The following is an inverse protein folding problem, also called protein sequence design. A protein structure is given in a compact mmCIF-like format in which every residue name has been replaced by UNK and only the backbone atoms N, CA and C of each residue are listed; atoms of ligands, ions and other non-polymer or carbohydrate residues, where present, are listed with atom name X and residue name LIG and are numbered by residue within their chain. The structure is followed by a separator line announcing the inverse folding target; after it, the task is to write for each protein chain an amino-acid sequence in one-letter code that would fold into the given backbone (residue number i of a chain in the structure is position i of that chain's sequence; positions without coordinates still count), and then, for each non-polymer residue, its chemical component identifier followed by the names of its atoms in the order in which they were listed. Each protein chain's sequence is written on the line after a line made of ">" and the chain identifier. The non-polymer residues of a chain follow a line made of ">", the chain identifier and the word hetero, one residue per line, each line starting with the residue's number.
data_IF_656197461445
#
_entry.id   IF_656197461445
#
_cell.length_a   1.000
_cell.length_b   1.000
_cell.length_c   1.000
_cell.angle_alpha   90.00
_cell.angle_beta   90.00
_cell.angle_gamma   90.00
#
_symmetry.space_group_name_H-M   'P 1'
#
loop_
_entity.id
_entity.type
_entity.pdbx_description
1 polymer ?
#
# COMPACT_ATOMS: atom_id res chain seq x y z
N UNK A 1 -12.95 17.11 13.84
CA UNK A 1 -10.99 17.30 14.15
C UNK A 1 -10.64 16.80 15.71
N UNK A 2 -9.88 16.06 15.51
CA UNK A 2 -9.63 14.76 16.44
C UNK A 2 -8.72 15.29 17.66
N UNK A 3 -8.90 15.57 18.72
CA UNK A 3 -7.95 16.08 19.80
C UNK A 3 -6.89 15.34 20.27
N UNK A 4 -6.37 15.18 19.06
CA UNK A 4 -4.66 14.47 19.62
C UNK A 4 -3.97 15.77 19.76
N UNK A 5 -2.84 15.34 20.70
CA UNK A 5 -1.59 16.50 20.41
C UNK A 5 -0.74 15.98 19.61
N UNK A 6 -0.01 16.86 19.06
CA UNK A 6 1.16 16.55 17.78
C UNK A 6 2.38 15.91 18.49
N UNK A 7 2.65 14.99 17.50
CA UNK A 7 3.50 13.77 18.36
C UNK A 7 4.95 14.11 17.13
N UNK A 8 6.02 14.19 17.70
CA UNK A 8 7.31 13.87 16.78
C UNK A 8 8.41 12.76 17.39
N UNK A 9 8.50 12.08 16.21
CA UNK A 9 9.53 11.24 16.26
C UNK A 9 10.91 10.96 15.23
N UNK A 10 11.76 10.26 15.33
CA UNK A 10 13.57 10.26 15.47
C UNK A 10 12.98 10.17 13.49
N UNK A 11 12.59 9.18 13.23
CA UNK A 11 12.03 8.88 11.60
C UNK A 11 10.37 8.50 11.38
N UNK A 12 9.95 8.74 10.27
CA UNK A 12 8.90 8.37 9.51
C UNK A 12 9.33 7.69 8.05
N UNK A 13 8.35 6.54 7.74
CA UNK A 13 8.61 5.63 6.53
C UNK A 13 6.71 6.04 5.65
N UNK A 14 6.56 6.47 4.90
CA UNK A 14 5.63 6.66 4.58
C UNK A 14 5.45 6.10 2.51
N UNK A 15 4.95 4.63 2.33
CA UNK A 15 4.46 4.69 0.86
C UNK A 15 3.21 4.71 -0.03
N UNK A 16 3.18 4.19 -0.78
CA UNK A 16 1.93 3.84 -1.65
C UNK A 16 0.68 5.10 -1.17
N UNK A 17 1.17 6.14 -1.50
CA UNK A 17 0.47 7.24 -1.52
C UNK A 17 -0.51 7.37 -3.34
N UNK A 18 -0.08 7.29 -3.87
CA UNK A 18 -0.28 7.38 -5.06
C UNK A 18 -1.38 8.85 -5.54
N UNK A 19 -0.53 9.62 -5.42
CA UNK A 19 -0.87 11.07 -6.02
C UNK A 19 -1.46 10.80 -7.77
N UNK A 20 -2.54 10.96 -8.04
CA UNK A 20 -2.81 11.15 -9.85
C UNK A 20 -4.00 10.00 -9.62
N UNK A 21 -4.19 9.06 -8.50
CA UNK A 21 -5.13 8.35 -8.87
C UNK A 21 -6.21 8.96 -8.02
N UNK A 22 -7.68 8.35 -7.92
CA UNK A 22 -8.95 8.74 -7.41
C UNK A 22 -8.83 8.01 -6.13
N UNK A 23 -8.36 6.65 -5.60
CA UNK A 23 -8.24 6.07 -4.77
C UNK A 23 -7.55 6.62 -3.65
N UNK A 24 -6.27 7.53 -3.88
CA UNK A 24 -5.58 8.15 -2.98
C UNK A 24 -6.25 8.85 -1.65
N UNK A 25 -6.35 8.60 -0.47
CA UNK A 25 -6.77 9.10 0.50
C UNK A 25 -5.85 10.51 0.92
N UNK A 26 -5.76 11.35 0.16
CA UNK A 26 -4.61 12.51 0.36
C UNK A 26 -5.61 13.33 1.55
N UNK A 27 -6.64 13.31 1.89
CA UNK A 27 -6.72 14.47 3.18
C UNK A 27 -6.32 13.63 4.47
N UNK A 28 -6.89 12.29 4.47
CA UNK A 28 -6.43 11.35 5.38
C UNK A 28 -4.27 11.97 6.09
N UNK A 29 -3.69 11.65 4.94
CA UNK A 29 -2.17 12.01 4.79
C UNK A 29 -1.88 13.55 5.38
N UNK A 30 -2.53 14.36 4.65
CA UNK A 30 -2.73 15.97 5.01
C UNK A 30 -3.05 16.27 6.71
N UNK A 31 -4.61 15.22 6.86
CA UNK A 31 -4.51 15.60 8.45
C UNK A 31 -3.44 14.49 9.16
N UNK A 32 -2.81 13.41 9.04
CA UNK A 32 -1.68 12.59 9.84
C UNK A 32 -0.33 13.59 9.40
N UNK A 33 0.31 14.28 9.04
CA UNK A 33 1.33 15.34 8.34
C UNK A 33 1.00 16.63 9.27
N UNK A 34 -0.27 16.28 9.82
CA UNK A 34 -0.25 18.06 10.53
C UNK A 34 -0.18 17.53 12.37
N UNK A 35 -0.60 15.87 12.69
CA UNK A 35 -0.60 15.56 13.77
C UNK A 35 1.03 14.80 14.56
N UNK A 36 1.65 14.50 13.28
CA UNK A 36 2.75 13.69 13.36
C UNK A 36 4.22 14.74 12.52
N UNK A 37 5.40 14.31 12.68
CA UNK A 37 6.44 14.85 12.45
C UNK A 37 7.60 13.90 12.83
N UNK A 38 8.84 14.36 11.89
CA UNK A 38 9.67 13.80 12.18
C UNK A 38 10.90 14.27 11.44
N UNK A 39 12.01 14.26 12.48
CA UNK A 39 13.70 14.82 11.90
C UNK A 39 14.17 14.01 10.69
N UNK A 40 13.84 12.36 10.30
CA UNK A 40 14.32 12.16 9.27
C UNK A 40 12.47 11.79 8.31
N UNK A 41 12.06 11.66 7.15
CA UNK A 41 11.13 10.90 6.48
C UNK A 41 11.47 10.22 5.27
N UNK A 42 11.46 9.10 5.13
CA UNK A 42 11.66 8.47 4.23
C UNK A 42 9.74 8.25 3.44
N UNK A 43 10.36 8.42 2.36
CA UNK A 43 9.24 8.22 1.06
C UNK A 43 9.10 6.78 0.12
N UNK A 44 8.65 5.91 0.35
CA UNK A 44 8.98 4.63 0.16
C UNK A 44 8.43 4.04 -0.94
N UNK A 45 8.72 4.99 -1.91
CA UNK A 45 8.01 4.68 -3.24
C UNK A 45 6.37 4.98 -3.42
N UNK A 46 6.08 4.58 -4.54
CA UNK A 46 4.52 5.01 -5.09
C UNK A 46 4.34 5.86 -4.52
N UNK A 47 4.54 7.31 -4.37
CA UNK A 47 4.02 8.74 -3.96
C UNK A 47 3.16 9.04 -4.96
N UNK A 48 3.97 9.05 -6.25
CA UNK A 48 2.72 9.73 -7.09
C UNK A 48 2.48 8.45 -8.27
N UNK A 49 1.29 8.58 -8.31
CA UNK A 49 1.15 7.55 -9.77
C UNK A 49 0.91 8.14 -10.84
N UNK A 50 1.96 8.11 -11.43
CA UNK A 50 2.35 8.24 -13.11
C UNK A 50 1.74 7.21 -14.05
N UNK A 51 0.96 6.19 -13.60
CA UNK A 51 0.66 5.61 -14.89
C UNK A 51 -0.63 6.06 -14.83
N UNK A 52 -1.20 6.45 -13.83
CA UNK A 52 -2.83 6.95 -13.67
C UNK A 52 -2.58 8.19 -14.16
N UNK A 53 -1.85 9.13 -14.30
CA UNK A 53 -1.92 10.53 -14.56
C UNK A 53 -1.54 10.62 -16.09
N UNK A 54 -0.75 9.68 -17.08
CA UNK A 54 -0.73 9.52 -18.27
C UNK A 54 -1.88 8.93 -18.86
N UNK A 55 -2.43 8.19 -18.23
CA UNK A 55 -4.03 7.69 -18.93
C UNK A 55 -4.82 8.91 -18.63
N UNK A 56 -5.19 9.39 -17.67
CA UNK A 56 -5.99 10.46 -17.64
C UNK A 56 -5.51 11.65 -15.86
N UNK A 57 -5.43 12.92 -16.27
CA UNK A 57 -4.81 13.85 -15.72
C UNK A 57 -6.09 13.84 -14.54
N UNK A 58 -5.48 13.75 -12.69
CA UNK A 58 -6.68 14.00 -11.97
C UNK A 58 -5.49 14.37 -11.11
N UNK A 59 -5.47 15.39 -10.68
CA UNK A 59 -4.59 16.12 -9.64
C UNK A 59 -5.47 17.32 -9.18
N UNK A 60 -6.21 16.73 -8.14
CA UNK A 60 -7.06 17.93 -7.47
C UNK A 60 -5.85 18.69 -5.92
N UNK A 61 -6.87 19.39 -5.54
CA UNK A 61 -5.73 20.37 -4.49
C UNK A 61 -5.13 19.46 -3.40
N UNK A 62 -6.00 18.74 -3.02
CA UNK A 62 -5.30 17.96 -2.24
C UNK A 62 -4.27 17.13 -2.12
N UNK A 63 -3.74 17.07 -3.64
CA UNK A 63 -2.41 16.38 -4.12
C UNK A 63 -1.53 17.39 -4.06
N UNK A 64 -1.68 18.53 -4.11
CA UNK A 64 -0.79 19.50 -4.23
C UNK A 64 -0.59 19.96 -2.36
N UNK A 65 -1.34 20.14 -1.98
CA UNK A 65 -1.34 20.02 -0.24
C UNK A 65 -0.25 19.40 0.22
N UNK A 66 -0.50 17.52 -0.17
CA UNK A 66 0.69 16.66 0.43
C UNK A 66 1.87 17.10 0.23
N UNK A 67 1.93 17.67 -1.41
CA UNK A 67 3.29 17.85 -1.79
C UNK A 67 3.70 18.97 -0.76
N UNK A 68 3.30 20.35 -0.91
CA UNK A 68 3.09 21.70 0.31
C UNK A 68 3.54 20.94 1.62
N UNK A 69 2.54 20.02 2.05
CA UNK A 69 3.54 20.02 3.60
C UNK A 69 4.64 18.95 3.67
N UNK A 70 5.31 18.39 2.85
CA UNK A 70 6.61 17.40 2.74
C UNK A 70 7.19 18.84 2.44
N UNK A 71 7.20 19.90 1.84
CA UNK A 71 8.47 20.76 0.95
C UNK A 71 8.31 21.64 2.56
N UNK A 72 7.58 21.74 2.81
CA UNK A 72 7.80 22.56 4.17
C UNK A 72 8.26 22.00 5.53
N UNK A 73 8.22 20.98 5.49
CA UNK A 73 8.80 19.91 6.54
C UNK A 73 10.26 19.87 6.18
N UNK A 74 10.52 20.10 4.83
CA UNK A 74 11.93 20.17 3.84
C UNK A 74 12.94 21.37 4.62
N UNK A 75 11.70 22.26 4.05
CA UNK A 75 12.09 23.51 5.11
C UNK A 75 12.36 24.01 6.07
N UNK A 76 11.59 23.15 7.13
CA UNK A 76 12.24 23.41 8.68
C UNK A 76 12.80 22.51 9.64
N UNK A 77 13.52 21.81 8.38
CA UNK A 77 14.92 20.94 8.72
C UNK A 77 14.64 19.59 8.36
N UNK A 78 13.78 19.15 8.34
CA UNK A 78 13.37 17.61 8.33
C UNK A 78 13.97 17.13 7.16
N UNK A 79 15.04 15.87 7.28
CA UNK A 79 15.79 15.07 6.35
C UNK A 79 14.57 14.16 5.03
N UNK A 80 14.42 14.42 4.29
CA UNK A 80 13.76 13.93 3.18
C UNK A 80 14.43 13.43 2.06
N UNK A 81 14.11 11.70 2.70
CA UNK A 81 14.39 11.14 1.27
C UNK A 81 13.72 10.43 0.38
N UNK A 82 13.16 10.62 -0.72
CA UNK A 82 12.33 10.04 -1.63
C UNK A 82 13.13 8.85 -2.41
N UNK A 83 12.52 7.55 -2.26
CA UNK A 83 12.96 6.52 -2.48
C UNK A 83 11.76 6.36 -3.79
N UNK A 84 12.36 5.92 -5.02
CA UNK A 84 11.64 5.67 -6.09
C UNK A 84 11.02 3.95 -6.36
N UNK A 85 9.53 3.85 -6.49
CA UNK A 85 9.01 2.86 -6.84
C UNK A 85 8.30 2.62 -8.31
N UNK A 86 7.61 1.52 -8.65
CA UNK A 86 7.60 1.39 -10.29
C UNK A 86 6.03 2.28 -10.61
N UNK A 87 5.27 2.99 -10.00
CA UNK A 87 4.40 3.59 -10.48
C UNK A 87 4.60 5.53 -10.56
N UNK A 88 5.84 5.50 -9.70
CA UNK A 88 6.82 7.01 -10.00
C UNK A 88 8.07 6.44 -10.58
N UNK A 89 8.09 5.85 -11.68
CA UNK A 89 9.72 5.15 -12.37
C UNK A 89 10.18 6.48 -12.64
N UNK A 90 9.87 7.39 -13.23
CA UNK A 90 10.15 9.04 -13.56
C UNK A 90 11.12 9.13 -12.76
N UNK A 91 10.84 9.16 -11.31
CA UNK A 91 11.97 9.47 -10.59
C UNK A 91 13.31 9.18 -10.46
N UNK A 92 13.14 8.08 -10.79
CA UNK A 92 14.81 7.35 -11.03
C UNK A 92 15.75 7.81 -11.94
N UNK A 93 15.24 8.64 -12.62
CA UNK A 93 15.70 9.89 -13.43
C UNK A 93 16.57 10.82 -12.85
N UNK A 94 16.20 11.10 -11.48
CA UNK A 94 16.38 12.05 -10.71
C UNK A 94 17.41 11.81 -9.68
N UNK A 95 17.77 10.36 -9.23
CA UNK A 95 18.84 10.33 -8.66
C UNK A 95 19.74 11.20 -8.30
N UNK A 96 19.94 11.28 -6.78
CA UNK A 96 20.59 12.62 -6.19
C UNK A 96 20.50 14.04 -6.23
N UNK A 97 19.37 14.15 -7.55
CA UNK A 97 19.16 15.17 -7.25
C UNK A 97 18.37 15.63 -5.76
N UNK A 98 18.60 17.17 -5.50
CA UNK A 98 17.67 18.07 -4.55
C UNK A 98 16.72 18.36 -4.74
N UNK A 99 15.06 18.46 -4.63
CA UNK A 99 14.38 19.11 -5.01
C UNK A 99 13.41 19.62 -3.76
N UNK A 100 13.33 21.08 -3.33
CA UNK A 100 13.12 21.71 -2.59
C UNK A 100 13.33 21.23 -1.17
N UNK A 101 14.80 20.32 -0.75
CA UNK A 101 15.07 19.91 0.03
C UNK A 101 14.98 18.44 0.57
N UNK A 102 14.11 17.69 -0.88
CA UNK A 102 14.31 16.16 -0.82
C UNK A 102 15.36 15.85 -1.89
N UNK A 103 15.81 14.75 -1.16
CA UNK A 103 16.58 13.77 -1.98
C UNK A 103 16.33 12.79 -2.55
N UNK A 104 16.23 12.04 -3.83
CA UNK A 104 16.18 11.14 -4.86
C UNK A 104 16.68 10.11 -4.59
N UNK A 105 16.48 8.62 -4.17
CA UNK A 105 17.65 7.52 -4.34
C UNK A 105 16.32 6.86 -4.47
N UNK A 106 17.39 5.57 -5.02
CA UNK A 106 16.78 3.64 -5.21
C UNK A 106 16.68 3.21 -4.10
N UNK A 107 17.77 3.90 -3.39
CA UNK A 107 17.54 2.55 -1.99
C UNK A 107 18.28 3.37 -0.76
N UNK A 108 18.03 3.40 0.63
CA UNK A 108 18.59 4.26 1.33
C UNK A 108 19.22 2.74 2.97
N UNK A 109 20.49 3.10 3.67
CA UNK A 109 20.29 2.57 4.58
C UNK A 109 20.28 3.61 6.15
N UNK A 110 19.12 3.21 6.44
CA UNK A 110 18.51 3.57 7.92
C UNK A 110 19.32 3.09 9.03
N UNK A 111 19.91 3.89 9.71
CA UNK A 111 20.47 3.69 11.09
C UNK A 111 19.59 4.41 11.98
N UNK A 112 18.94 2.81 12.68
CA UNK A 112 18.09 3.02 14.11
C UNK A 112 19.11 3.80 15.40
N UNK A 113 18.08 4.50 16.40
CA UNK A 113 18.63 4.54 17.41
C UNK A 113 19.28 3.49 18.37
N UNK A 114 18.83 2.42 18.49
CA UNK A 114 19.10 1.13 18.67
C UNK A 114 20.34 0.46 18.15
N UNK A 115 21.04 1.41 16.54
CA UNK A 115 22.52 1.12 15.96
C UNK A 115 21.80 -0.11 14.89
N UNK A 116 21.04 -0.26 15.02
CA UNK A 116 20.76 -1.47 13.74
C UNK A 116 20.29 -0.69 12.51
N UNK A 117 21.20 -1.30 11.30
CA UNK A 117 20.89 -0.88 10.03
C UNK A 117 19.72 -1.49 9.11
N UNK A 118 18.99 -0.54 8.90
CA UNK A 118 17.70 -1.44 8.07
C UNK A 118 18.09 -0.72 6.28
N UNK A 119 17.37 -1.44 5.15
CA UNK A 119 17.14 -0.82 4.06
C UNK A 119 16.19 -0.58 3.49
N UNK A 120 15.99 0.16 3.54
CA UNK A 120 14.99 1.28 2.44
C UNK A 120 14.75 0.83 1.13
N UNK A 121 13.86 0.34 1.17
CA UNK A 121 13.30 0.13 -0.69
C UNK A 121 12.42 -0.38 -0.86
N UNK A 122 11.61 0.16 -2.08
CA UNK A 122 10.35 0.34 -2.19
C UNK A 122 10.22 -1.41 -2.41
N UNK A 123 10.51 -2.23 -2.96
CA UNK A 123 10.13 -3.46 -3.20
C UNK A 123 9.55 -4.31 -4.86
N UNK A 124 9.72 -3.28 -5.35
CA UNK A 124 8.86 -3.62 -6.98
C UNK A 124 9.75 -4.30 -7.54
N UNK A 125 11.31 -4.04 -7.44
CA UNK A 125 12.60 -4.83 -7.64
C UNK A 125 13.03 -6.32 -7.76
N UNK A 126 11.79 -6.92 -7.20
CA UNK A 126 11.49 -8.28 -6.72
C UNK A 126 10.30 -8.79 -7.50
N UNK A 127 9.39 -7.95 -7.81
CA UNK A 127 8.54 -8.61 -9.08
C UNK A 127 8.82 -9.29 -9.99
N UNK A 128 9.70 -9.29 -10.94
CA UNK A 128 10.27 -9.96 -12.14
C UNK A 128 10.53 -11.58 -11.40
N UNK A 129 11.02 -11.96 -10.43
CA UNK A 129 11.97 -12.88 -9.87
C UNK A 129 10.37 -13.66 -9.60
N UNK A 130 9.25 -12.71 -8.63
CA UNK A 130 8.15 -13.78 -8.31
C UNK A 130 7.71 -14.06 -9.55
N UNK A 131 7.57 -13.38 -10.45
CA UNK A 131 6.89 -13.50 -11.67
C UNK A 131 7.59 -14.15 -13.17
N UNK A 132 8.59 -15.18 -12.59
CA UNK A 132 9.57 -15.50 -13.04
C UNK A 132 9.12 -17.52 -12.60
N UNK A 133 8.85 -17.45 -11.84
CA UNK A 133 7.95 -18.69 -11.59
C UNK A 133 6.56 -19.07 -11.94
N UNK A 134 5.93 -17.71 -12.36
CA UNK A 134 4.64 -17.59 -13.30
C UNK A 134 4.61 -18.02 -14.18
N UNK A 135 5.85 -18.29 -15.36
CA UNK A 135 5.28 -19.06 -16.42
C UNK A 135 4.30 -20.50 -16.31
N UNK A 136 4.68 -20.82 -15.24
CA UNK A 136 3.16 -21.85 -15.12
C UNK A 136 2.18 -21.68 -14.52
N UNK A 137 2.19 -20.65 -14.06
CA UNK A 137 1.09 -19.64 -14.13
C UNK A 137 0.02 -19.14 -14.92
N UNK A 138 0.68 -18.56 -16.16
CA UNK A 138 0.15 -18.03 -17.10
C UNK A 138 -0.63 -18.89 -17.75
N UNK A 139 0.12 -20.29 -18.31
CA UNK A 139 -0.77 -20.70 -18.97
C UNK A 139 -2.19 -21.03 -18.08
N UNK A 140 -2.17 -20.76 -16.67
CA UNK A 140 -3.66 -20.38 -15.99
C UNK A 140 -4.29 -19.19 -16.42
N UNK A 141 -3.97 -18.34 -17.02
CA UNK A 141 -4.62 -16.67 -17.25
C UNK A 141 -5.84 -16.85 -18.49
N UNK A 142 -4.87 -18.04 -19.66
CA UNK A 142 -6.28 -18.08 -20.92
C UNK A 142 -6.68 -19.15 -20.72
N UNK A 143 -6.74 -20.00 -19.59
CA UNK A 143 -7.87 -20.80 -19.30
C UNK A 143 -8.84 -20.43 -18.17
N UNK A 144 -8.13 -19.36 -17.64
CA UNK A 144 -9.28 -17.97 -16.48
C UNK A 144 -10.29 -17.45 -17.24
N UNK A 145 -9.99 -17.33 -18.33
CA UNK A 145 -10.88 -16.40 -19.19
C UNK A 145 -11.75 -16.97 -19.95
N UNK A 146 -11.19 -18.33 -20.87
CA UNK A 146 -12.02 -19.52 -21.11
C UNK A 146 -13.11 -20.47 -20.31
N UNK A 147 -12.71 -20.37 -18.97
CA UNK A 147 -13.46 -20.91 -17.62
C UNK A 147 -14.12 -20.43 -17.22
N UNK A 148 -14.27 -18.70 -17.29
CA UNK A 148 -15.61 -17.76 -16.86
C UNK A 148 -16.60 -17.60 -17.97
N UNK A 149 -16.28 -17.74 -19.33
CA UNK A 149 -16.98 -18.14 -19.98
C UNK A 149 -17.74 -19.47 -20.31
N UNK A 150 -16.85 -20.36 -20.08
CA UNK A 150 -17.29 -22.09 -19.66
C UNK A 150 -18.26 -22.04 -19.14
N UNK A 151 -17.56 -21.32 -17.51
CA UNK A 151 -18.72 -21.56 -16.05
C UNK A 151 -20.10 -20.64 -16.47
N UNK A 152 -20.21 -19.64 -17.28
CA UNK A 152 -21.56 -18.67 -17.42
C UNK A 152 -22.71 -19.76 -18.62
N UNK A 153 -21.81 -20.51 -19.00
CA UNK A 153 -22.32 -21.55 -20.10
C UNK A 153 -22.83 -22.86 -19.58
N UNK A 154 -21.80 -23.47 -18.15
CA UNK A 154 -22.13 -24.66 -18.18
C UNK A 154 -23.16 -24.59 -16.25
N UNK A 155 -23.20 -23.11 -16.41
CA UNK A 155 -24.10 -22.73 -15.35
C UNK A 155 -25.64 -22.29 -15.83
N UNK A 156 -25.63 -22.05 -16.66
CA UNK A 156 -26.79 -22.32 -17.88
C UNK A 156 -27.29 -23.73 -18.25
N UNK A 157 -26.34 -24.35 -18.31
CA UNK A 157 -26.74 -25.90 -18.94
C UNK A 157 -27.00 -26.46 -18.03
N UNK A 158 -26.59 -26.24 -16.42
CA UNK A 158 -26.67 -27.09 -15.02
C UNK A 158 -27.87 -26.90 -14.31
N UNK A 159 -28.30 -25.52 -14.58
CA UNK A 159 -29.60 -25.17 -13.83
C UNK A 159 -30.84 -25.63 -14.98
N UNK A 160 -30.70 -25.97 -16.16
CA UNK A 160 -31.50 -26.83 -17.09
C UNK A 160 -31.25 -28.20 -16.93
N UNK A 161 -30.12 -28.87 -15.99
CA UNK A 161 -29.99 -30.38 -16.00
C UNK A 161 -29.59 -30.57 -14.62
N UNK A 162 -30.04 -30.29 -14.16
CA UNK A 162 -30.24 -30.49 -12.31
C UNK A 162 -29.28 -31.19 -11.64
N UNK A 163 -27.91 -30.51 -12.28
CA UNK A 163 -26.85 -31.30 -11.55
C UNK A 163 -26.28 -30.59 -10.36
N UNK A 164 -24.97 -31.01 -9.68
CA UNK A 164 -24.88 -30.61 -8.27
C UNK A 164 -23.88 -29.49 -7.74
N UNK A 165 -24.04 -28.94 -6.80
CA UNK A 165 -23.14 -27.89 -6.22
C UNK A 165 -21.76 -27.76 -6.44
N UNK A 166 -21.30 -25.44 -6.53
CA UNK A 166 -20.27 -25.25 -6.88
C UNK A 166 -19.94 -24.56 -5.55
N UNK A 167 -18.93 -24.51 -5.11
CA UNK A 167 -18.34 -24.21 -3.84
C UNK A 167 -17.36 -23.45 -3.79
N UNK A 168 -18.12 -21.60 -3.77
CA UNK A 168 -17.29 -20.50 -3.29
C UNK A 168 -16.16 -20.46 -2.40
N UNK A 169 -16.15 -21.63 -1.33
CA UNK A 169 -15.50 -21.50 -0.23
C UNK A 169 -14.21 -22.20 -0.79
N UNK A 170 -14.01 -23.34 -1.95
CA UNK A 170 -12.71 -23.65 -2.54
C UNK A 170 -12.09 -22.68 -3.69
N UNK A 171 -13.01 -21.94 -4.20
CA UNK A 171 -12.32 -20.58 -4.69
C UNK A 171 -11.95 -19.75 -4.04
N UNK A 172 -12.43 -19.49 -2.98
CA UNK A 172 -11.85 -18.61 -1.73
C UNK A 172 -10.21 -19.07 -0.91
N UNK A 173 -10.57 -20.23 -0.91
CA UNK A 173 -9.15 -20.94 -0.05
C UNK A 173 -8.38 -21.38 -1.33
N UNK A 174 -8.59 -21.45 -2.04
CA UNK A 174 -7.19 -21.04 -3.21
C UNK A 174 -6.60 -19.75 -3.49
N UNK A 175 -7.41 -18.47 -3.48
CA UNK A 175 -7.10 -17.36 -3.40
C UNK A 175 -6.41 -16.87 -3.07
N UNK A 176 -7.00 -17.14 -1.54
CA UNK A 176 -5.89 -16.75 -0.24
C UNK A 176 -4.62 -17.05 -0.01
N UNK A 177 -4.46 -19.09 -0.10
CA UNK A 177 -3.78 -19.42 0.18
C UNK A 177 -2.39 -18.91 -1.22
N UNK A 178 -3.16 -18.20 -2.65
CA UNK A 178 -2.44 -17.66 -3.51
C UNK A 178 -1.51 -16.51 -2.74
N UNK A 179 -2.49 -15.82 -2.27
CA UNK A 179 -2.48 -14.57 -1.46
C UNK A 179 -1.11 -14.73 -0.61
N UNK A 180 -1.16 -15.41 0.28
CA UNK A 180 -0.27 -16.28 1.04
C UNK A 180 1.31 -16.35 0.93
N UNK A 181 1.00 -17.25 -0.10
CA UNK A 181 2.45 -17.83 -0.80
C UNK A 181 2.63 -16.40 -1.45
N UNK A 182 1.93 -16.09 -2.22
CA UNK A 182 2.48 -14.40 -2.70
C UNK A 182 3.32 -13.95 -1.52
N UNK A 183 2.81 -13.29 -0.20
CA UNK A 183 3.42 -12.43 0.39
C UNK A 183 4.69 -13.17 1.28
N UNK A 184 4.73 -14.30 1.25
CA UNK A 184 5.50 -15.45 1.87
C UNK A 184 6.66 -15.22 1.16
N UNK A 185 6.82 -15.35 -0.44
CA UNK A 185 7.62 -15.13 -1.26
C UNK A 185 8.69 -14.02 -1.31
N UNK A 186 7.57 -12.85 -1.40
CA UNK A 186 8.44 -11.69 -1.13
C UNK A 186 8.90 -10.88 0.05
N UNK A 187 8.72 -11.82 1.19
CA UNK A 187 9.42 -11.24 2.59
C UNK A 187 10.23 -12.32 2.58
N UNK A 188 10.40 -13.17 1.76
CA UNK A 188 11.90 -14.24 1.74
C UNK A 188 12.65 -13.59 0.68
N UNK A 189 12.29 -12.66 -0.36
CA UNK A 189 13.33 -11.99 -1.05
C UNK A 189 14.02 -11.21 -0.50
N UNK A 190 13.17 -10.15 -0.17
CA UNK A 190 13.45 -9.29 0.68
C UNK A 190 14.29 -8.96 2.13
N UNK A 191 13.88 -10.17 2.69
CA UNK A 191 15.08 -10.83 3.76
C UNK A 191 15.94 -11.16 3.23
N UNK A 192 16.52 -11.65 1.63
CA UNK A 192 18.01 -12.02 1.52
C UNK A 192 18.48 -10.92 0.65
N UNK A 193 18.00 -10.03 0.45
CA UNK A 193 18.19 -8.28 0.48
C UNK A 193 19.15 -7.96 1.44
N UNK A 194 18.77 -8.18 2.72
CA UNK A 194 18.76 -7.54 3.53
C UNK A 194 19.90 -8.16 4.17
N UNK A 195 20.31 -9.13 3.76
CA UNK A 195 21.35 -9.77 4.20
C UNK A 195 22.63 -9.63 3.87
N UNK A 196 22.13 -9.95 1.91
CA UNK A 196 22.95 -9.43 1.15
C UNK A 196 23.45 -7.94 1.13
N UNK A 197 23.05 -6.94 1.63
CA UNK A 197 23.52 -5.97 1.84
C UNK A 197 24.17 -5.54 3.62
N UNK A 198 24.28 -6.48 4.17
CA UNK A 198 25.01 -6.32 5.16
C UNK A 198 23.82 -5.74 6.45
N UNK A 199 22.67 -6.01 6.72
CA UNK A 199 21.84 -5.07 7.45
C UNK A 199 20.81 -6.08 8.43
N UNK A 200 20.19 -5.30 9.46
CA UNK A 200 19.37 -6.11 10.53
C UNK A 200 18.22 -6.48 9.58
N UNK A 201 17.33 -5.83 9.03
CA UNK A 201 16.08 -5.34 8.43
C UNK A 201 15.93 -4.58 6.72
N UNK A 202 14.67 -4.70 6.57
CA UNK A 202 14.30 -4.24 5.57
C UNK A 202 12.36 -3.74 6.24
N UNK A 203 12.72 -2.07 5.42
CA UNK A 203 11.33 -1.20 5.43
C UNK A 203 10.95 -1.24 3.91
N UNK A 204 9.92 -1.77 3.58
CA UNK A 204 9.44 -1.50 2.19
C UNK A 204 7.59 -1.09 2.33
N UNK A 205 7.52 -0.97 0.90
CA UNK A 205 5.70 -0.85 0.70
C UNK A 205 5.92 -1.74 -0.61
N UNK A 206 4.55 -1.70 -1.35
CA UNK A 206 4.29 -2.02 -2.40
C UNK A 206 3.14 -3.06 -2.35
N UNK A 207 3.17 -4.16 -1.42
CA UNK A 207 2.18 -5.30 -1.46
C UNK A 207 1.02 -4.67 -0.60
N UNK A 208 0.84 -3.57 -0.14
CA UNK A 208 -0.25 -2.76 0.99
C UNK A 208 -0.73 -3.76 2.11
N UNK A 209 0.56 -3.98 3.06
CA UNK A 209 0.09 -4.69 3.94
C UNK A 209 0.73 -4.14 5.09
N UNK A 210 0.18 -3.70 5.74
CA UNK A 210 1.54 -2.97 6.99
C UNK A 210 1.55 -3.93 8.30
N UNK A 211 2.96 -4.02 8.32
CA UNK A 211 3.70 -5.09 9.19
C UNK A 211 4.33 -4.87 10.30
N UNK A 212 4.94 -5.38 11.19
CA UNK A 212 6.46 -5.34 11.94
C UNK A 212 6.53 -6.95 12.30
N UNK A 213 7.52 -8.00 11.23
CA UNK A 213 7.92 -8.93 11.88
C UNK A 213 9.19 -8.82 11.64
N UNK A 214 9.64 -10.43 12.68
CA UNK A 214 10.92 -10.87 12.58
C UNK A 214 11.08 -12.07 11.56
N UNK A 215 11.34 -12.27 9.94
CA UNK A 215 11.73 -12.99 9.38
C UNK A 215 12.81 -13.86 9.42
N UNK A 216 13.14 -15.07 10.26
CA UNK A 216 13.86 -15.44 11.05
C UNK A 216 15.37 -14.34 11.62
N UNK A 217 16.44 -14.14 11.42
CA UNK A 217 17.40 -13.26 11.83
C UNK A 217 17.26 -11.23 11.34
N UNK A 218 15.99 -11.57 10.11
CA UNK A 218 15.58 -10.05 9.34
C UNK A 218 14.68 -9.53 9.94
N UNK A 219 14.77 -8.36 10.64
CA UNK A 219 13.31 -7.34 11.28
C UNK A 219 13.06 -7.22 9.63
N UNK A 220 11.73 -7.37 9.00
CA UNK A 220 10.67 -6.79 8.06
C UNK A 220 9.77 -6.40 8.66
N UNK A 221 9.98 -4.77 7.67
CA UNK A 221 9.03 -3.78 7.47
C UNK A 221 8.08 -2.92 6.69
N UNK A 222 6.98 -3.38 6.88
CA UNK A 222 5.79 -2.75 5.61
C UNK A 222 4.98 -1.54 5.93
N UNK A 223 5.11 -0.56 5.44
CA UNK A 223 3.99 0.37 5.68
C UNK A 223 2.93 0.66 5.33
N UNK A 224 2.44 -0.07 4.75
CA UNK A 224 1.20 -0.03 3.95
C UNK A 224 0.77 0.68 3.02
N UNK A 225 -0.37 1.37 3.51
CA UNK A 225 -0.36 2.22 2.33
C UNK A 225 -1.71 3.31 2.74
N UNK A 226 -1.56 4.42 1.45
CA UNK A 226 -2.73 5.84 1.91
C UNK A 226 -4.11 5.42 1.02
N UNK A 227 -4.03 4.50 0.48
CA UNK A 227 -6.14 3.70 -0.55
C UNK A 227 -7.17 3.52 0.55
N UNK A 228 -5.61 2.08 1.49
CA UNK A 228 -6.83 1.35 2.17
C UNK A 228 -6.38 1.66 3.37
N UNK A 229 -5.12 1.32 4.01
CA UNK A 229 -5.04 0.98 5.44
C UNK A 229 -4.70 2.07 5.95
N UNK A 230 -4.08 3.68 5.30
CA UNK A 230 -3.61 4.97 5.69
C UNK A 230 -2.90 4.64 7.15
N UNK A 231 -1.92 3.98 6.62
CA UNK A 231 -0.77 3.54 7.92
C UNK A 231 0.66 4.27 7.44
N UNK A 232 1.47 4.63 8.78
CA UNK A 232 2.89 5.11 8.38
C UNK A 232 3.83 4.46 9.13
N UNK A 233 4.90 3.88 8.89
CA UNK A 233 5.69 3.39 10.51
C UNK A 233 6.88 4.50 10.57
N UNK A 234 6.84 4.75 11.86
CA UNK A 234 7.67 5.67 12.92
C UNK A 234 8.85 4.85 13.65
N UNK A 235 9.89 5.53 14.14
CA UNK A 235 11.07 5.22 14.75
C UNK A 235 10.96 6.25 15.81
N UNK A 236 10.61 5.80 17.03
CA UNK A 236 11.22 6.37 18.82
C UNK A 236 12.43 6.83 18.38
N UNK A 237 12.56 8.18 19.47
CA UNK A 237 13.68 8.48 19.95
C UNK A 237 15.00 7.16 20.69
N UNK A 238 14.31 6.15 21.15
CA UNK A 238 14.99 5.38 21.66
C UNK A 238 14.62 3.77 20.77
N UNK A 239 14.60 3.87 19.51
CA UNK A 239 15.31 3.20 18.24
C UNK A 239 13.65 2.25 18.04
N UNK A 240 12.80 1.80 18.95
CA UNK A 240 11.54 1.55 18.86
C UNK A 240 10.75 1.80 17.36
N UNK A 241 10.27 0.64 16.46
CA UNK A 241 9.11 1.25 15.32
C UNK A 241 8.17 0.89 15.65
N UNK A 242 7.13 1.52 15.31
CA UNK A 242 5.81 1.18 15.87
C UNK A 242 4.77 1.93 13.98
N UNK A 243 3.89 0.64 13.63
CA UNK A 243 3.05 1.49 12.93
C UNK A 243 1.91 2.31 13.31
N UNK A 244 1.61 3.63 13.09
CA UNK A 244 0.09 4.29 13.32
C UNK A 244 -0.53 3.88 12.20
N UNK A 245 -2.00 4.02 12.48
CA UNK A 245 -3.23 3.84 11.75
C UNK A 245 -3.73 5.22 11.47
N UNK A 246 -4.11 5.87 10.40
CA UNK A 246 -4.95 6.68 10.44
C UNK A 246 -6.36 7.21 9.80
N UNK A 247 -6.95 5.99 9.59
CA UNK A 247 -8.34 5.05 9.24
C UNK A 247 -9.74 5.76 10.21
N UNK A 248 -9.05 5.45 11.99
CA UNK A 248 -10.12 5.14 12.35
C UNK A 248 -10.51 6.94 13.33
N UNK A 249 -10.01 8.17 12.45
CA UNK A 249 -9.25 9.35 13.80
C UNK A 249 -10.45 10.46 13.15
N UNK A 250 -11.49 10.07 12.26
CA UNK A 250 -12.82 10.92 11.47
C UNK A 250 -13.82 10.25 12.67
N UNK A 251 -14.33 11.23 12.97
CA UNK A 251 -15.73 11.13 14.08
C UNK A 251 -16.39 10.23 12.89
N UNK A 252 -16.92 8.57 13.30
CA UNK A 252 -18.35 7.95 12.46
C UNK A 252 -19.15 9.61 11.70
N UNK A 253 -19.76 9.70 10.67
CA UNK A 253 -20.66 10.15 10.19
C UNK A 253 -21.66 9.68 11.20
N UNK A 254 -22.47 10.86 11.97
CA UNK A 254 -23.64 10.35 12.89
C UNK A 254 -24.49 9.38 11.82
N UNK A 255 -24.46 8.41 12.77
CA UNK A 255 -25.43 7.25 11.86
C UNK A 255 -26.63 7.76 11.36
N UNK A 256 -27.02 7.92 10.29
CA UNK A 256 -28.52 8.50 9.66
C UNK A 256 -28.90 7.07 9.61
N UNK A 257 -30.27 7.35 10.85
CA UNK A 257 -31.13 5.85 11.44
C UNK A 257 -31.69 5.32 9.72
N UNK A 258 -31.42 3.88 9.95
CA UNK A 258 -31.86 3.02 8.75
C UNK A 258 -33.55 3.46 8.66
N UNK A 259 -33.74 4.05 7.51
CA UNK A 259 -35.18 4.23 6.89
C UNK A 259 -35.45 3.34 6.40
N UNK A 260 -36.32 2.31 6.56
CA UNK A 260 -36.84 0.81 6.26
C UNK A 260 -37.72 1.52 4.84
N UNK A 261 -36.94 1.56 3.61
CA UNK A 261 -38.19 1.71 2.54
C UNK A 261 -39.12 0.17 2.41
N UNK A 262 -40.23 0.76 2.96
CA UNK A 262 -41.33 0.21 2.54
C UNK A 262 -41.97 -0.07 1.30
N UNK A 263 -41.50 -1.06 0.34
CA UNK A 263 -42.06 -1.70 -0.59
C UNK A 263 -43.49 -2.07 -0.76
N UNK A 264 -44.18 -1.00 -0.84
CA UNK A 264 -45.47 -1.74 -0.89
C UNK A 264 -45.47 -2.80 -2.26
N UNK A 265 -46.14 -3.57 -2.06
CA UNK A 265 -46.38 -4.68 -2.82
C UNK A 265 -47.48 -4.43 -3.67
N UNK A 266 -47.21 -3.78 -5.10
CA UNK A 266 -48.50 -4.19 -6.03
C UNK A 266 -48.20 -5.56 -6.56
N UNK A 267 -48.56 -6.42 -6.51
CA UNK A 267 -49.46 -7.61 -6.85
C UNK A 267 -51.09 -6.55 -7.61
N UNK A 268 -50.56 -6.91 -9.04
CA UNK A 268 -52.06 -6.47 -9.76
C UNK A 268 -53.18 -8.07 -9.34
N UNK A 269 -54.46 -7.36 -9.46
CA UNK A 269 -54.94 -8.63 -9.50
C UNK A 269 -55.67 -8.32 -10.95
N UNK A 270 -55.52 -8.79 -12.22
CA UNK A 270 -55.62 -8.84 -13.50
C UNK A 270 -56.84 -10.22 -13.30
N UNK A 271 -58.20 -10.01 -13.08
CA UNK A 271 -59.43 -11.04 -13.90
C UNK A 271 -60.66 -9.79 -14.14
#
# INVERSE_FOLDING_TARGET
>A
MSGQEPRTFRSMFISDVHLGSKAAKAEFLIDFLRYHDADIIYLVGDIVDGWRLRRSWHWPQSHNDVVQKLLRKARKGANITYIAGNHDEFARQFQGVHFGGIVVADRAIHETADGKRLLVIHGDQFDTVVHNARWLAYLGDHAYDAAMLVNRVVTRLRQLLGLPYWSFSSWAKVNVKKAVNFIGSFQTMLAEEARRSHVDGVICGHIHHAVIENFGDVQYINTGDWVESCTAVVEHFDGRMEILTWAQVLPEAPDEPFIPLLIEDRVGQAA
#
